data_IF_397079972621
#
_entry.id   IF_397079972621
#
_cell.length_a   1.000
_cell.length_b   1.000
_cell.length_c   1.000
_cell.angle_alpha   90.00
_cell.angle_beta   90.00
_cell.angle_gamma   90.00
#
_symmetry.space_group_name_H-M   'P 1'
#
loop_
_entity.id
_entity.type
_entity.pdbx_description
1 polymer ?
#
# COMPACT_ATOMS: atom_id res chain seq x y z
N UNK A 1 -26.40 32.84 4.56
CA UNK A 1 -25.88 31.63 4.33
C UNK A 1 -25.09 31.70 5.50
N UNK A 2 -25.47 30.69 6.13
CA UNK A 2 -25.40 29.88 7.26
C UNK A 2 -23.80 29.96 7.76
N UNK A 3 -22.97 30.73 8.46
CA UNK A 3 -21.89 29.49 8.87
C UNK A 3 -21.79 28.55 9.94
N UNK A 4 -22.79 27.98 9.48
CA UNK A 4 -22.90 26.37 9.86
C UNK A 4 -22.23 25.88 8.65
N UNK A 5 -20.86 24.86 9.96
CA UNK A 5 -19.80 24.38 9.05
C UNK A 5 -18.95 24.97 8.62
N UNK A 6 -18.38 25.96 9.22
CA UNK A 6 -17.04 26.59 8.90
C UNK A 6 -16.04 25.74 9.64
N UNK A 7 -14.70 25.73 9.71
CA UNK A 7 -13.76 24.74 10.49
C UNK A 7 -12.77 24.03 9.79
N UNK A 8 -11.64 23.90 10.05
CA UNK A 8 -10.37 22.84 10.04
C UNK A 8 -10.38 21.88 10.37
N UNK A 9 -9.89 20.79 9.49
CA UNK A 9 -9.72 19.27 10.05
C UNK A 9 -8.26 19.49 9.78
N UNK A 10 -7.63 18.74 10.45
CA UNK A 10 -6.44 18.18 10.23
C UNK A 10 -6.30 16.99 10.17
N UNK A 11 -5.62 16.28 8.98
CA UNK A 11 -5.36 14.89 8.33
C UNK A 11 -4.22 14.71 8.03
N UNK A 12 -3.82 13.55 8.48
CA UNK A 12 -2.37 13.00 8.38
C UNK A 12 -2.92 11.75 7.47
N UNK A 13 -1.99 11.40 6.70
CA UNK A 13 -2.26 10.49 5.23
C UNK A 13 -0.40 10.05 4.73
N UNK A 14 -0.55 8.62 4.43
CA UNK A 14 0.77 8.27 3.71
C UNK A 14 0.84 8.77 2.43
N UNK A 15 1.81 9.33 2.00
CA UNK A 15 2.20 9.73 0.77
C UNK A 15 1.98 8.41 -0.18
N UNK A 16 1.39 8.61 -1.58
CA UNK A 16 0.86 7.88 -2.54
C UNK A 16 -0.65 7.34 -2.26
N UNK A 17 -0.54 6.32 -1.65
CA UNK A 17 -1.89 5.66 -1.15
C UNK A 17 -2.79 6.31 -0.48
N UNK A 18 -2.37 6.89 0.50
CA UNK A 18 -3.56 7.83 1.82
C UNK A 18 -3.54 9.40 0.49
N UNK A 19 -2.69 9.60 -0.23
CA UNK A 19 -3.33 10.81 -1.20
C UNK A 19 -4.07 10.75 -1.95
N UNK A 20 -3.75 9.63 -2.55
CA UNK A 20 -4.89 8.83 -3.78
C UNK A 20 -6.35 8.92 -3.30
N UNK A 21 -6.44 7.88 -1.86
CA UNK A 21 -7.48 7.59 -1.25
C UNK A 21 -8.55 8.77 -0.69
N UNK A 22 -7.71 10.03 0.08
CA UNK A 22 -8.41 10.86 0.59
C UNK A 22 -8.42 12.13 -0.87
N UNK A 23 -7.60 12.07 -2.54
CA UNK A 23 -8.66 12.83 -3.26
C UNK A 23 -9.43 12.44 -4.19
N UNK A 24 -9.88 11.21 -3.73
CA UNK A 24 -11.46 10.16 -4.26
C UNK A 24 -12.09 10.54 -3.16
N UNK A 25 -12.21 11.08 -2.07
CA UNK A 25 -12.77 11.18 -1.21
C UNK A 25 -13.21 12.56 -1.24
N UNK A 26 -12.95 13.55 -1.39
CA UNK A 26 -12.44 14.90 -0.75
C UNK A 26 -13.27 15.90 -1.73
N UNK A 27 -13.57 15.30 -3.51
CA UNK A 27 -14.31 16.02 -3.89
C UNK A 27 -16.15 15.82 -3.23
N UNK A 28 -16.89 14.82 -3.25
CA UNK A 28 -18.15 14.60 -2.35
C UNK A 28 -17.92 15.37 -0.91
N UNK A 29 -17.18 14.76 -0.39
CA UNK A 29 -16.74 15.88 1.20
C UNK A 29 -16.84 17.43 0.97
N UNK A 30 -16.01 18.15 -0.26
CA UNK A 30 -16.16 19.75 -0.67
C UNK A 30 -17.52 19.99 -1.05
N UNK A 31 -18.28 19.19 -1.71
CA UNK A 31 -19.51 19.51 -2.12
C UNK A 31 -20.79 19.76 -1.17
N UNK A 32 -20.49 18.85 -0.03
CA UNK A 32 -21.30 19.09 1.06
C UNK A 32 -21.00 19.79 2.38
N UNK A 33 -19.83 20.04 2.25
CA UNK A 33 -19.04 21.10 3.44
C UNK A 33 -17.98 21.80 2.99
N UNK A 34 -18.42 22.57 2.13
CA UNK A 34 -17.43 24.36 1.41
C UNK A 34 -16.78 24.96 2.46
N UNK A 35 -17.10 24.95 3.53
CA UNK A 35 -16.74 25.94 4.41
C UNK A 35 -15.89 25.17 5.08
N UNK A 36 -15.62 23.62 5.18
CA UNK A 36 -14.04 22.85 5.47
C UNK A 36 -13.37 23.00 5.57
N UNK A 37 -11.95 23.48 5.67
CA UNK A 37 -10.28 23.53 4.95
C UNK A 37 -9.97 22.42 5.80
N UNK A 38 -8.89 21.56 4.95
CA UNK A 38 -7.89 20.48 5.49
C UNK A 38 -6.57 20.93 5.69
N UNK A 39 -5.90 20.79 6.94
CA UNK A 39 -4.60 20.91 7.24
C UNK A 39 -4.03 19.74 6.98
N UNK A 40 -2.97 19.00 5.98
CA UNK A 40 -2.50 17.98 5.73
C UNK A 40 -0.89 17.48 5.78
N UNK A 41 -0.97 16.10 6.71
CA UNK A 41 0.33 16.11 6.90
C UNK A 41 0.79 14.78 6.67
N UNK A 42 1.69 14.72 5.78
CA UNK A 42 2.34 13.68 4.96
C UNK A 42 3.39 13.03 5.45
N UNK A 43 2.86 11.90 6.27
CA UNK A 43 4.32 11.04 6.77
C UNK A 43 3.92 9.75 7.18
N UNK A 44 5.04 8.81 7.34
CA UNK A 44 5.25 7.40 7.43
C UNK A 44 3.52 7.42 8.73
N UNK A 45 2.88 5.61 8.53
CA UNK A 45 2.36 5.17 9.37
C UNK A 45 2.44 5.35 10.95
N UNK A 46 3.82 4.79 11.46
CA UNK A 46 4.59 4.98 12.60
C UNK A 46 4.51 6.54 12.91
N UNK A 47 5.15 7.57 12.31
CA UNK A 47 4.37 9.17 12.94
C UNK A 47 3.28 9.63 12.86
N UNK A 48 2.05 9.21 12.14
CA UNK A 48 0.71 8.83 12.29
C UNK A 48 0.19 9.04 13.21
N UNK A 49 0.34 7.86 13.57
CA UNK A 49 0.24 6.90 15.00
C UNK A 49 0.62 7.77 16.39
N UNK A 50 1.67 8.32 16.24
CA UNK A 50 2.38 9.18 16.92
C UNK A 50 1.56 10.77 17.25
N UNK A 51 1.22 11.41 15.86
CA UNK A 51 0.32 12.63 15.60
C UNK A 51 -0.78 12.49 16.46
N UNK A 52 -1.80 11.38 16.42
CA UNK A 52 -2.53 11.58 16.51
C UNK A 52 -3.17 11.68 18.46
N UNK A 53 -2.20 10.97 18.90
CA UNK A 53 -2.33 11.50 20.79
C UNK A 53 -1.99 12.49 21.42
N UNK A 54 -0.66 13.11 20.48
CA UNK A 54 -0.71 14.48 20.80
C UNK A 54 -1.38 15.91 20.19
N UNK A 55 -2.58 15.01 19.64
CA UNK A 55 -3.95 15.97 18.72
C UNK A 55 -2.96 17.26 18.04
N UNK A 56 -1.93 16.66 17.40
CA UNK A 56 -1.68 17.49 16.00
C UNK A 56 -2.35 16.97 15.13
N UNK A 57 -2.52 15.89 15.00
CA UNK A 57 -3.96 16.08 13.89
C UNK A 57 -5.49 15.21 14.65
N UNK A 58 -6.72 15.52 13.95
CA UNK A 58 -7.84 15.22 14.04
C UNK A 58 -7.92 13.64 13.85
N UNK A 59 -7.60 13.23 12.60
CA UNK A 59 -7.54 11.81 12.31
C UNK A 59 -6.58 11.19 10.89
N UNK A 60 -6.16 9.60 11.31
CA UNK A 60 -5.45 9.46 9.97
C UNK A 60 -5.85 8.51 9.64
N UNK A 61 -5.76 8.79 7.91
CA UNK A 61 -5.52 7.57 7.17
C UNK A 61 -4.39 6.44 7.16
N UNK A 62 -4.46 5.33 7.50
CA UNK A 62 -3.10 4.58 7.82
C UNK A 62 -3.33 3.03 7.38
N UNK A 63 -2.71 2.08 6.94
CA UNK A 63 -3.14 1.02 6.91
C UNK A 63 -2.41 0.42 8.27
N UNK A 64 -3.29 -0.82 8.83
CA UNK A 64 -2.87 -1.01 10.03
C UNK A 64 -2.79 -2.41 9.96
N UNK A 65 -2.52 -3.22 11.27
CA UNK A 65 -2.62 -4.56 11.18
C UNK A 65 -3.61 -5.25 12.54
N UNK A 66 -4.50 -5.65 12.78
CA UNK A 66 -5.26 -5.85 13.86
C UNK A 66 -4.11 -6.49 14.44
N UNK A 67 -3.34 -7.21 14.93
CA UNK A 67 -1.93 -7.50 16.12
C UNK A 67 -1.34 -6.15 17.17
N UNK A 68 -1.45 -5.10 15.95
CA UNK A 68 -0.73 -3.90 15.99
C UNK A 68 -1.49 -2.34 16.54
N UNK A 69 -2.63 -2.63 17.15
CA UNK A 69 -3.91 -1.13 17.49
C UNK A 69 -2.81 -0.90 18.63
N UNK A 70 -2.67 0.49 18.61
CA UNK A 70 -2.89 1.14 19.75
C UNK A 70 -3.86 1.32 20.26
N UNK A 71 -3.77 1.20 21.73
CA UNK A 71 -4.64 1.04 22.77
C UNK A 71 -5.36 2.69 22.88
N UNK A 72 -4.69 3.79 22.77
CA UNK A 72 -5.68 5.39 22.98
C UNK A 72 -5.99 5.19 22.01
N UNK A 73 -5.91 4.85 20.07
CA UNK A 73 -6.97 5.48 19.29
C UNK A 73 -7.68 4.22 18.76
N UNK A 74 -8.85 5.08 18.10
CA UNK A 74 -9.85 4.63 17.84
C UNK A 74 -9.84 4.13 16.45
N UNK A 75 -10.09 2.58 15.80
CA UNK A 75 -9.77 2.39 14.39
C UNK A 75 -11.37 2.32 13.42
N UNK A 76 -11.94 2.59 12.54
CA UNK A 76 -12.86 2.78 11.51
C UNK A 76 -12.00 1.86 10.47
N UNK A 77 -12.39 0.42 10.66
CA UNK A 77 -12.25 -0.12 8.91
C UNK A 77 -12.87 0.37 8.18
N UNK A 78 -12.28 0.35 6.80
CA UNK A 78 -12.74 0.98 5.52
C UNK A 78 -12.86 -0.27 4.51
N UNK A 79 -11.67 -0.32 4.62
CA UNK A 79 -11.55 -1.70 3.25
C UNK A 79 -10.53 -2.54 4.05
N UNK A 80 -10.96 -4.20 2.91
CA UNK A 80 -9.22 -5.01 3.61
C UNK A 80 -8.47 -5.03 2.36
N UNK A 81 -7.52 -5.17 2.12
CA UNK A 81 -6.43 -5.72 0.98
C UNK A 81 -5.83 -6.39 1.09
N UNK A 82 -5.74 -6.96 -0.01
CA UNK A 82 -4.58 -8.25 -0.37
C UNK A 82 -3.08 -7.25 -0.82
N UNK A 83 -1.86 -8.35 0.18
CA UNK A 83 -0.39 -7.99 -0.71
C UNK A 83 -0.64 -8.98 -1.91
N UNK A 84 -0.63 -8.79 -3.43
CA UNK A 84 -0.32 -9.45 -4.47
C UNK A 84 1.46 -9.29 -4.77
N UNK A 85 1.81 -10.87 -5.24
CA UNK A 85 3.24 -10.63 -6.01
C UNK A 85 2.78 -10.59 -7.74
N UNK A 86 3.91 -9.25 -7.98
CA UNK A 86 3.51 -9.04 -9.66
C UNK A 86 5.43 -9.57 -9.94
N UNK A 87 5.02 -10.86 -10.95
CA UNK A 87 6.03 -10.74 -11.53
C UNK A 87 6.03 -10.41 -12.98
N UNK A 88 7.08 -10.59 -13.80
CA UNK A 88 6.87 -10.07 -15.49
C UNK A 88 5.78 -10.67 -15.90
N UNK A 89 5.25 -10.27 -17.45
CA UNK A 89 4.59 -11.00 -18.13
C UNK A 89 5.46 -12.37 -19.07
N UNK A 90 6.58 -11.68 -19.28
CA UNK A 90 7.85 -12.28 -19.67
C UNK A 90 8.36 -13.42 -19.18
N UNK A 91 8.06 -13.44 -17.49
CA UNK A 91 8.62 -14.41 -16.62
C UNK A 91 8.56 -16.02 -16.55
N UNK A 92 9.33 -16.88 -16.64
CA UNK A 92 9.41 -18.77 -17.19
C UNK A 92 7.92 -18.74 -16.44
N UNK A 93 7.69 -18.60 -15.15
CA UNK A 93 6.65 -19.06 -14.34
C UNK A 93 5.08 -17.76 -14.22
N UNK A 94 5.34 -17.31 -15.72
CA UNK A 94 4.18 -16.50 -15.97
C UNK A 94 2.66 -17.37 -15.99
N UNK A 95 2.98 -18.44 -16.96
CA UNK A 95 2.34 -19.25 -17.16
C UNK A 95 1.56 -19.70 -16.20
N UNK A 96 1.55 -19.96 -15.01
CA UNK A 96 1.01 -20.35 -13.60
C UNK A 96 0.26 -19.27 -13.27
N UNK A 97 0.36 -17.99 -13.66
CA UNK A 97 -1.16 -16.90 -13.46
C UNK A 97 -2.54 -17.23 -14.01
N UNK A 98 -2.32 -17.77 -15.36
CA UNK A 98 -3.59 -17.45 -16.15
C UNK A 98 -4.27 -16.38 -16.60
N UNK A 99 -4.93 -16.47 -17.78
CA UNK A 99 -5.00 -15.05 -18.13
C UNK A 99 -5.75 -14.16 -17.35
N UNK A 100 -6.66 -14.61 -16.24
CA UNK A 100 -7.10 -12.93 -15.63
C UNK A 100 -6.50 -13.19 -13.65
N UNK A 101 -5.04 -13.20 -14.12
CA UNK A 101 -4.36 -13.49 -12.61
C UNK A 101 -4.97 -11.74 -11.86
N UNK A 102 -5.07 -11.02 -12.47
CA UNK A 102 -5.23 -9.53 -11.99
C UNK A 102 -6.66 -9.71 -11.28
N UNK A 103 -7.65 -10.54 -11.36
CA UNK A 103 -9.00 -10.90 -10.64
C UNK A 103 -8.76 -11.70 -9.81
N UNK A 104 -8.09 -13.03 -9.89
CA UNK A 104 -8.27 -13.87 -8.77
C UNK A 104 -7.10 -14.22 -7.84
N UNK A 105 -5.82 -13.53 -8.80
CA UNK A 105 -4.85 -13.92 -7.76
C UNK A 105 -4.34 -15.09 -7.11
N UNK A 106 -4.21 -16.31 -8.09
CA UNK A 106 -3.68 -17.70 -7.77
C UNK A 106 -2.28 -17.45 -6.88
N UNK A 107 -2.44 -18.94 -6.09
CA UNK A 107 -1.37 -18.73 -5.31
C UNK A 107 -0.15 -19.47 -5.61
N UNK A 108 1.19 -18.96 -5.70
CA UNK A 108 1.94 -19.69 -6.52
C UNK A 108 3.23 -19.89 -4.52
N UNK A 109 4.05 -21.13 -5.25
CA UNK A 109 4.90 -21.55 -3.94
C UNK A 109 6.10 -20.48 -4.16
N UNK A 110 6.31 -19.54 -3.36
CA UNK A 110 7.10 -18.44 -3.61
C UNK A 110 8.78 -18.94 -3.75
N UNK A 111 9.08 -19.91 -3.16
CA UNK A 111 10.26 -21.28 -3.05
C UNK A 111 10.72 -20.83 -4.60
N UNK A 112 9.89 -21.11 -5.87
CA UNK A 112 10.07 -21.23 -6.74
C UNK A 112 11.25 -20.11 -7.55
N UNK A 113 10.94 -18.79 -6.44
CA UNK A 113 11.53 -17.82 -6.75
C UNK A 113 13.06 -17.55 -6.22
N UNK A 114 13.15 -18.32 -5.93
CA UNK A 114 14.50 -18.15 -4.79
C UNK A 114 15.47 -17.63 -5.72
N UNK A 115 15.85 -17.92 -6.43
CA UNK A 115 17.04 -17.21 -7.46
C UNK A 115 16.73 -15.52 -8.39
N UNK A 116 15.32 -15.73 -7.81
CA UNK A 116 14.92 -13.81 -9.02
C UNK A 116 14.83 -13.23 -8.29
N UNK A 117 15.48 -11.80 -9.12
CA UNK A 117 15.48 -10.76 -8.34
C UNK A 117 14.80 -10.05 -7.89
N UNK A 118 14.32 -9.42 -6.74
CA UNK A 118 13.19 -8.73 -6.33
C UNK A 118 13.38 -6.99 -6.15
N UNK A 119 12.40 -6.40 -6.33
CA UNK A 119 12.25 -5.02 -6.05
C UNK A 119 11.72 -4.85 -5.12
N UNK A 120 11.93 -4.40 -3.36
CA UNK A 120 11.13 -4.71 -2.42
C UNK A 120 10.73 -2.90 -1.20
N UNK A 121 9.90 -2.93 -1.10
CA UNK A 121 9.65 -1.57 -0.29
C UNK A 121 10.35 -1.56 0.75
N UNK A 122 10.67 -0.16 1.37
CA UNK A 122 12.06 0.38 2.43
C UNK A 122 11.49 -0.60 3.41
N UNK A 123 12.44 -1.12 4.25
CA UNK A 123 12.64 -1.50 5.19
C UNK A 123 11.94 -0.77 6.63
N UNK A 124 11.81 0.56 6.46
CA UNK A 124 10.97 1.32 7.44
C UNK A 124 9.42 1.52 7.27
N UNK A 125 8.57 0.21 6.72
CA UNK A 125 7.43 0.30 6.13
C UNK A 125 7.06 -0.98 6.96
N UNK A 126 6.02 -0.79 7.34
CA UNK A 126 4.91 -2.16 8.20
C UNK A 126 4.82 -3.25 7.08
N UNK A 127 4.31 -2.61 5.78
CA UNK A 127 4.28 -3.59 4.61
C UNK A 127 5.49 -4.77 4.25
N UNK A 128 6.82 -4.39 4.51
CA UNK A 128 8.06 -4.72 4.20
C UNK A 128 8.22 -5.89 5.70
N UNK A 129 7.80 -5.88 6.66
CA UNK A 129 7.73 -6.54 8.18
C UNK A 129 7.05 -7.78 7.42
N UNK A 130 5.66 -7.55 6.63
CA UNK A 130 5.09 -9.12 6.66
C UNK A 130 6.01 -9.83 5.23
N UNK A 131 6.05 -8.66 4.16
CA UNK A 131 7.03 -9.31 2.78
C UNK A 131 8.08 -10.33 3.55
N UNK A 132 8.83 -9.86 4.35
CA UNK A 132 10.15 -10.57 5.12
C UNK A 132 9.86 -11.98 5.44
N UNK A 133 8.20 -11.75 6.48
CA UNK A 133 8.05 -13.05 6.69
C UNK A 133 7.73 -14.21 5.97
N UNK A 134 7.06 -13.54 4.42
CA UNK A 134 6.78 -14.36 3.28
C UNK A 134 8.00 -15.21 3.05
N UNK A 135 8.70 -14.58 2.69
CA UNK A 135 10.39 -14.87 2.32
C UNK A 135 10.90 -16.34 3.87
N UNK A 136 10.80 -15.66 4.73
CA UNK A 136 11.32 -16.54 5.84
C UNK A 136 10.11 -17.75 6.02
N UNK A 137 9.34 -17.80 5.47
CA UNK A 137 8.41 -18.82 5.39
C UNK A 137 8.81 -19.60 4.14
N UNK A 138 9.14 -19.31 3.23
CA UNK A 138 9.56 -19.84 2.41
C UNK A 138 10.45 -20.49 2.25
N UNK A 139 11.67 -20.00 3.37
CA UNK A 139 12.67 -20.68 3.81
C UNK A 139 14.27 -20.10 2.99
N UNK A 140 14.00 -18.86 1.92
CA UNK A 140 14.77 -18.50 1.70
C UNK A 140 15.26 -16.63 1.78
N UNK A 141 16.76 -15.89 1.48
CA UNK A 141 16.75 -15.12 1.56
C UNK A 141 16.61 -14.33 0.35
N UNK A 142 15.77 -13.65 0.03
CA UNK A 142 15.54 -12.70 -1.70
C UNK A 142 16.67 -12.24 -2.39
N UNK A 143 16.94 -12.02 -3.33
CA UNK A 143 18.37 -11.31 -4.12
C UNK A 143 17.13 -10.02 -4.13
N UNK A 144 17.80 -9.16 -3.47
CA UNK A 144 17.24 -7.46 -3.69
C UNK A 144 17.76 -6.99 -4.00
N UNK A 145 17.60 -6.04 -5.36
CA UNK A 145 17.62 -5.17 -6.38
C UNK A 145 18.18 -3.67 -6.14
N UNK A 146 17.03 -3.30 -5.34
CA UNK A 146 16.76 -2.10 -4.87
C UNK A 146 15.60 -1.89 -3.71
N UNK A 147 15.68 -1.02 -2.88
CA UNK A 147 14.31 -1.23 -1.45
C UNK A 147 14.08 0.73 -1.87
N UNK A 148 13.07 0.72 -2.72
CA UNK A 148 12.94 2.18 -2.97
C UNK A 148 11.23 2.41 -1.42
N UNK A 149 11.44 3.91 -1.44
CA UNK A 149 10.72 4.52 -0.13
C UNK A 149 8.71 4.34 -0.83
N UNK A 150 8.43 4.03 -2.27
CA UNK A 150 7.53 4.44 -3.00
C UNK A 150 7.02 3.17 -3.75
N UNK A 151 5.64 2.78 -3.61
CA UNK A 151 5.28 1.15 -3.75
C UNK A 151 4.98 1.79 -5.85
N UNK A 152 5.18 2.91 -6.38
CA UNK A 152 4.97 2.94 -7.62
C UNK A 152 6.41 2.50 -8.40
N UNK A 153 7.62 3.11 -8.17
CA UNK A 153 8.84 2.51 -8.31
C UNK A 153 9.26 0.88 -8.37
N UNK A 154 8.62 0.43 -6.94
CA UNK A 154 8.62 -1.11 -7.12
C UNK A 154 7.53 -1.75 -8.38
N UNK A 155 6.13 -1.38 -8.78
CA UNK A 155 5.24 -1.91 -9.59
C UNK A 155 6.11 -1.60 -10.82
N UNK A 156 6.83 -0.14 -11.01
CA UNK A 156 7.19 0.09 -12.21
C UNK A 156 8.43 -0.75 -12.91
N UNK A 157 9.49 -0.88 -11.52
CA UNK A 157 10.39 -2.50 -11.51
C UNK A 157 9.78 -4.06 -12.35
N UNK A 158 8.55 -4.37 -11.82
CA UNK A 158 8.07 -5.14 -12.51
C UNK A 158 7.28 -5.33 -13.77
N UNK A 159 6.81 -3.61 -13.75
CA UNK A 159 6.49 -3.50 -15.41
C UNK A 159 7.32 -3.37 -16.67
N UNK A 160 8.75 -2.81 -16.28
CA UNK A 160 9.45 -3.13 -16.82
C UNK A 160 10.21 -4.09 -17.37
N UNK A 161 9.72 -5.08 -16.29
CA UNK A 161 10.48 -6.47 -17.28
C UNK A 161 11.52 -7.06 -16.00
N UNK A 162 12.01 -6.46 -15.43
CA UNK A 162 13.24 -6.26 -14.71
C UNK A 162 13.38 -7.31 -12.85
N UNK A 163 12.52 -7.60 -12.69
CA UNK A 163 12.38 -7.99 -11.40
C UNK A 163 11.01 -8.27 -10.85
N UNK A 164 10.79 -9.16 -9.88
CA UNK A 164 9.51 -9.55 -9.28
C UNK A 164 9.52 -8.83 -7.84
N UNK A 165 8.09 -8.33 -7.51
CA UNK A 165 7.85 -7.34 -6.35
C UNK A 165 6.20 -7.89 -5.22
N UNK A 166 6.50 -7.22 -4.32
CA UNK A 166 5.18 -7.39 -3.60
C UNK A 166 4.54 -5.76 -4.10
N UNK A 167 3.06 -5.41 -3.67
CA UNK A 167 2.56 -4.60 -3.63
C UNK A 167 1.19 -4.85 -3.02
N UNK A 168 0.31 -4.08 -2.66
CA UNK A 168 -0.91 -4.02 -2.37
C UNK A 168 -2.00 -3.81 -3.70
N UNK A 169 -3.06 -4.57 -3.60
CA UNK A 169 -4.07 -5.16 -4.75
C UNK A 169 -4.41 -3.72 -5.37
N UNK A 170 -4.67 -2.64 -4.84
CA UNK A 170 -5.04 -1.03 -5.43
C UNK A 170 -3.85 -0.95 -6.39
N UNK A 171 -2.58 -1.43 -6.41
CA UNK A 171 -1.93 -0.89 -7.48
C UNK A 171 -1.76 -2.11 -8.82
N UNK A 172 -2.69 -2.95 -9.10
CA UNK A 172 -3.25 -3.87 -9.85
C UNK A 172 -3.82 -3.15 -10.99
N UNK A 173 -3.20 -3.16 -11.97
CA UNK A 173 -3.43 -2.96 -13.57
C UNK A 173 -3.35 -3.84 -14.42
N UNK A 174 -4.63 -4.34 -14.72
CA UNK A 174 -4.84 -5.55 -16.23
C UNK A 174 -3.84 -5.13 -17.32
N UNK A 175 -3.69 -3.78 -17.43
CA UNK A 175 -3.27 -3.24 -18.87
C UNK A 175 -1.69 -3.63 -18.91
N UNK A 176 -1.11 -3.27 -17.77
CA UNK A 176 -0.22 -3.69 -17.71
C UNK A 176 0.69 -5.00 -17.99
N UNK A 177 2.38 -5.26 -18.32
CA UNK A 177 2.90 -6.36 -18.70
C UNK A 177 2.89 -6.99 -17.43
N UNK A 178 2.38 -7.45 -16.69
CA UNK A 178 2.48 -8.22 -15.07
C UNK A 178 1.20 -9.35 -14.67
N UNK A 179 1.72 -10.08 -14.57
CA UNK A 179 1.18 -11.03 -13.81
C UNK A 179 0.99 -11.43 -12.51
N UNK A 180 -0.07 -11.20 -11.93
CA UNK A 180 -0.66 -11.49 -10.65
C UNK A 180 -0.13 -12.92 -9.88
N UNK A 181 0.04 -12.89 -8.43
CA UNK A 181 -0.22 -14.08 -7.79
C UNK A 181 -1.16 -13.50 -5.82
#
# INVERSE_FOLDING_TARGET
>A
ISEENAGEISVAYSPERGAMMFSEIYPEFHRKYPNITFRVHEDRVKKMEQLLPQKEVTLACLTYFDDKKHAALEYVETHQELMVLGLPASHPLAHLAGDESWKFFPEIDLSLLQNDPFALISRSTKMRDMIDDCFRQAGFSPKVLMEPSNTSTVVNMVKNQVCAAFFPQSYVDPSLPIVYF
#
